data_IF_694617791676
#
_entry.id   IF_694617791676
#
_cell.length_a   1.000
_cell.length_b   1.000
_cell.length_c   1.000
_cell.angle_alpha   90.00
_cell.angle_beta   90.00
_cell.angle_gamma   90.00
#
_symmetry.space_group_name_H-M   'P 1'
#
loop_
_entity.id
_entity.type
_entity.pdbx_description
1 polymer ?
#
# COMPACT_ATOMS: atom_id res chain seq x y z
N UNK A 1 -23.25 -7.87 -10.09
CA UNK A 1 -23.18 -8.29 -8.89
C UNK A 1 -22.26 -8.79 -8.49
N UNK A 2 -21.79 -9.49 -8.79
CA UNK A 2 -20.53 -10.53 -7.95
C UNK A 2 -19.16 -9.76 -7.94
N UNK A 3 -18.45 -8.86 -9.14
CA UNK A 3 -17.77 -8.10 -9.26
C UNK A 3 -17.45 -7.09 -7.89
N UNK A 4 -19.03 -6.36 -7.70
CA UNK A 4 -19.00 -5.27 -6.69
C UNK A 4 -18.39 -5.96 -5.66
N UNK A 5 -19.42 -7.19 -4.99
CA UNK A 5 -19.55 -7.74 -3.96
C UNK A 5 -17.96 -8.50 -3.96
N UNK A 6 -16.94 -8.97 -5.16
CA UNK A 6 -15.97 -8.99 -4.65
C UNK A 6 -14.54 -8.11 -4.15
N UNK A 7 -14.72 -6.93 -4.57
CA UNK A 7 -14.46 -5.41 -4.41
C UNK A 7 -14.57 -5.21 -2.99
N UNK A 8 -15.93 -5.73 -2.64
CA UNK A 8 -16.14 -5.12 -1.35
C UNK A 8 -15.48 -5.66 -0.45
N UNK A 9 -15.60 -6.85 -0.38
CA UNK A 9 -14.89 -8.42 0.55
C UNK A 9 -13.30 -8.33 0.26
N UNK A 10 -12.92 -7.71 -1.07
CA UNK A 10 -11.11 -7.48 -1.01
C UNK A 10 -10.68 -6.26 0.04
N UNK A 11 -11.56 -5.30 -0.50
CA UNK A 11 -10.88 -3.64 0.49
C UNK A 11 -11.70 -3.86 1.88
N UNK A 12 -12.78 -4.01 1.92
CA UNK A 12 -13.48 -4.41 3.31
C UNK A 12 -12.78 -5.48 4.30
N UNK A 13 -12.81 -6.36 3.78
CA UNK A 13 -12.19 -7.87 4.86
C UNK A 13 -11.15 -7.83 4.88
N UNK A 14 -10.48 -7.92 3.44
CA UNK A 14 -8.72 -7.76 2.99
C UNK A 14 -8.14 -6.53 3.78
N UNK A 15 -9.11 -5.52 4.05
CA UNK A 15 -8.53 -4.36 4.98
C UNK A 15 -8.33 -4.12 6.40
N UNK A 16 -9.70 -5.04 6.93
CA UNK A 16 -9.24 -5.41 8.51
C UNK A 16 -8.68 -6.14 8.73
N UNK A 17 -8.56 -7.40 7.98
CA UNK A 17 -7.58 -8.23 8.45
C UNK A 17 -6.23 -7.62 8.06
N UNK A 18 -5.57 -6.88 6.75
CA UNK A 18 -4.48 -6.29 6.48
C UNK A 18 -4.26 -5.50 8.32
N UNK A 19 -4.78 -4.39 8.65
CA UNK A 19 -4.71 -3.91 9.97
C UNK A 19 -4.21 -4.64 10.98
N UNK A 20 -5.00 -5.54 11.09
CA UNK A 20 -4.68 -6.96 12.58
C UNK A 20 -3.49 -7.47 12.48
N UNK A 21 -3.83 -8.07 11.62
CA UNK A 21 -1.79 -8.72 11.22
C UNK A 21 -0.99 -8.08 11.12
N UNK A 22 -0.98 -6.85 10.12
CA UNK A 22 0.04 -5.84 10.12
C UNK A 22 0.74 -5.28 11.40
N UNK A 23 -0.46 -5.07 12.20
CA UNK A 23 -0.19 -4.48 13.76
C UNK A 23 0.85 -5.31 14.29
N UNK A 24 0.16 -7.07 14.66
CA UNK A 24 1.10 -7.58 15.26
C UNK A 24 1.97 -8.19 14.37
N UNK A 25 2.80 -8.41 13.10
CA UNK A 25 3.48 -8.41 12.44
C UNK A 25 4.43 -7.38 12.53
N UNK A 26 3.94 -6.21 12.49
CA UNK A 26 4.91 -5.13 12.89
C UNK A 26 5.32 -4.98 14.59
N UNK A 27 4.81 -5.04 15.56
CA UNK A 27 5.29 -5.33 16.77
C UNK A 27 6.17 -6.65 17.08
N UNK A 28 6.51 -7.76 16.06
CA UNK A 28 7.89 -8.60 15.88
C UNK A 28 8.83 -8.55 15.37
N UNK A 29 8.83 -8.02 13.98
CA UNK A 29 9.84 -7.53 13.11
C UNK A 29 10.24 -6.10 12.51
N UNK A 30 9.53 -5.62 13.18
CA UNK A 30 9.40 -3.88 13.00
C UNK A 30 8.82 -3.45 12.12
N UNK A 31 8.28 -2.18 12.24
CA UNK A 31 7.08 -1.15 11.22
C UNK A 31 7.87 -0.91 9.72
N UNK A 32 9.08 -0.64 9.68
CA UNK A 32 9.67 -0.62 8.85
C UNK A 32 9.85 -1.60 7.77
N UNK A 33 10.34 -2.79 8.15
CA UNK A 33 10.68 -4.08 7.80
C UNK A 33 8.98 -4.65 7.29
N UNK A 34 8.11 -4.79 7.66
CA UNK A 34 6.43 -4.93 7.58
C UNK A 34 6.25 -4.11 5.75
N UNK A 35 6.30 -2.70 5.81
CA UNK A 35 5.97 -1.88 5.24
C UNK A 35 6.68 -2.22 3.83
N UNK A 36 7.85 -2.11 3.95
CA UNK A 36 9.05 -2.64 2.52
C UNK A 36 8.11 -3.88 1.89
N UNK A 37 7.93 -5.08 2.87
CA UNK A 37 7.16 -6.04 2.50
C UNK A 37 6.08 -6.34 1.45
N UNK A 38 5.10 -5.28 2.58
CA UNK A 38 3.61 -4.92 2.07
C UNK A 38 3.43 -4.38 0.52
N UNK A 39 4.89 -3.38 0.46
CA UNK A 39 4.34 -2.46 -0.43
C UNK A 39 5.21 -3.18 -2.00
N UNK A 40 6.09 -4.41 -1.42
CA UNK A 40 6.78 -5.05 -2.95
C UNK A 40 5.71 -5.92 -2.95
N UNK A 41 5.54 -6.58 -1.81
CA UNK A 41 3.92 -7.25 -2.36
C UNK A 41 2.91 -6.38 -3.15
N UNK A 42 2.46 -5.49 -3.29
CA UNK A 42 1.53 -4.69 -4.06
C UNK A 42 2.22 -4.27 -5.29
N UNK A 43 3.62 -4.46 -5.59
CA UNK A 43 4.16 -4.00 -6.59
C UNK A 43 4.07 -5.06 -7.32
N UNK A 44 4.52 -6.09 -6.97
CA UNK A 44 4.14 -7.63 -7.72
C UNK A 44 2.74 -7.94 -7.91
N UNK A 45 1.87 -7.29 -7.20
CA UNK A 45 0.33 -7.49 -7.56
C UNK A 45 -0.18 -6.58 -8.83
N UNK A 46 0.33 -5.23 -8.83
CA UNK A 46 0.66 -4.55 -9.75
C UNK A 46 0.46 -4.29 -11.17
N UNK A 47 1.98 -5.49 -11.01
CA UNK A 47 2.51 -6.28 -12.04
C UNK A 47 2.19 -7.19 -13.30
N UNK A 48 0.94 -7.83 -12.22
CA UNK A 48 0.84 -9.32 -12.63
C UNK A 48 -0.54 -9.01 -13.15
N UNK A 49 -1.67 -7.99 -12.11
CA UNK A 49 -3.02 -8.57 -12.09
C UNK A 49 -3.32 -8.17 -14.14
N UNK A 50 -2.83 -7.35 -14.38
CA UNK A 50 -3.24 -7.15 -15.78
C UNK A 50 -3.22 -8.45 -16.88
N UNK A 51 -2.61 -9.27 -16.30
CA UNK A 51 -1.76 -10.76 -17.00
C UNK A 51 -3.48 -11.58 -16.98
N UNK A 52 -3.81 -11.51 -15.57
CA UNK A 52 -5.22 -12.18 -15.44
C UNK A 52 -6.55 -11.72 -16.04
N UNK A 53 -6.26 -10.41 -16.53
CA UNK A 53 -7.32 -9.96 -17.02
C UNK A 53 -8.28 -10.75 -18.24
N UNK A 54 -9.44 -11.20 -18.00
CA UNK A 54 -10.22 -11.68 -19.37
C UNK A 54 -10.04 -13.24 -19.45
N UNK A 55 -8.90 -13.72 -18.13
CA UNK A 55 -8.82 -15.55 -17.44
C UNK A 55 -9.61 -15.65 -16.38
N UNK A 56 -8.98 -16.61 -15.57
CA UNK A 56 -10.09 -17.13 -14.59
C UNK A 56 -10.44 -15.86 -13.24
N UNK A 57 -11.76 -15.87 -13.32
CA UNK A 57 -11.97 -14.75 -12.27
C UNK A 57 -11.35 -14.89 -10.85
N UNK A 58 -11.42 -16.53 -10.75
CA UNK A 58 -10.90 -16.75 -9.31
C UNK A 58 -9.76 -16.30 -8.77
N UNK A 59 -8.77 -16.22 -9.87
CA UNK A 59 -7.63 -16.06 -9.55
C UNK A 59 -7.23 -14.63 -9.77
N UNK A 60 -7.96 -14.04 -10.32
CA UNK A 60 -7.73 -12.18 -10.31
C UNK A 60 -8.65 -11.88 -8.97
N UNK A 61 -9.67 -12.53 -8.52
CA UNK A 61 -10.42 -12.54 -7.35
C UNK A 61 -9.07 -12.43 -6.01
N UNK A 62 -8.51 -13.53 -5.92
CA UNK A 62 -7.45 -13.73 -5.11
C UNK A 62 -6.45 -12.79 -5.03
N UNK A 63 -5.66 -12.75 -6.19
CA UNK A 63 -4.92 -11.56 -6.38
C UNK A 63 -5.31 -10.12 -5.84
N UNK A 64 -6.42 -9.30 -6.18
CA UNK A 64 -6.91 -8.74 -6.00
C UNK A 64 -7.33 -8.40 -4.17
N UNK A 65 -7.44 -9.53 -3.58
CA UNK A 65 -7.45 -9.73 -2.12
C UNK A 65 -6.38 -9.49 -1.83
N UNK A 66 -4.93 -10.22 -2.13
CA UNK A 66 -3.98 -10.25 -1.32
C UNK A 66 -3.59 -8.74 -1.88
N UNK A 67 -3.72 -8.32 -2.89
CA UNK A 67 -3.09 -6.93 -3.19
C UNK A 67 -3.77 -5.87 -2.19
N UNK A 68 -5.39 -5.95 -2.14
CA UNK A 68 -6.06 -5.24 -0.57
C UNK A 68 -5.36 -5.13 0.44
N UNK A 69 -4.95 -6.37 1.07
CA UNK A 69 -4.45 -6.85 2.45
C UNK A 69 -2.93 -5.93 2.54
N UNK A 70 -2.54 -6.04 1.33
CA UNK A 70 -0.87 -5.67 1.34
C UNK A 70 -1.06 -3.79 1.04
N UNK A 71 -1.84 -3.43 0.69
CA UNK A 71 -2.50 -1.34 0.32
C UNK A 71 -2.84 -0.97 1.67
N UNK A 72 -3.34 -1.72 2.55
CA UNK A 72 -4.30 -1.73 3.95
C UNK A 72 -2.86 -1.38 4.87
N UNK A 73 -2.14 -2.82 4.70
CA UNK A 73 -1.40 -2.67 5.81
C UNK A 73 0.06 -1.53 5.77
N UNK A 74 0.05 -1.19 4.94
CA UNK A 74 1.20 -0.09 4.50
C UNK A 74 1.03 1.32 5.30
N UNK A 75 -0.64 1.15 4.86
CA UNK A 75 -0.83 3.22 5.23
C UNK A 75 -0.76 3.11 6.76
N UNK A 76 -0.84 1.86 7.51
CA UNK A 76 -1.31 2.29 8.91
C UNK A 76 0.25 2.23 9.52
N UNK A 77 1.12 1.75 8.76
CA UNK A 77 2.69 1.78 8.87
C UNK A 77 3.07 3.08 9.15
N UNK A 78 2.81 3.87 7.89
CA UNK A 78 2.92 4.99 7.49
C UNK A 78 2.98 6.28 8.72
N UNK A 79 1.47 5.96 8.94
CA UNK A 79 0.95 6.80 9.96
C UNK A 79 1.34 6.68 11.50
N UNK A 80 1.84 5.07 11.67
CA UNK A 80 2.96 4.78 12.88
C UNK A 80 3.96 5.72 12.74
N UNK A 81 4.66 5.74 11.95
CA UNK A 81 6.43 6.28 11.85
C UNK A 81 6.03 7.48 12.04
N UNK A 82 5.10 8.37 11.06
CA UNK A 82 4.71 9.75 11.75
C UNK A 82 5.24 10.46 12.82
N UNK A 83 3.54 9.25 13.73
CA UNK A 83 3.30 9.57 15.10
C UNK A 83 4.72 9.49 15.80
N UNK A 84 5.47 8.68 15.76
CA UNK A 84 6.98 8.00 16.35
C UNK A 84 8.26 9.21 15.84
N UNK A 85 7.98 9.52 14.48
CA UNK A 85 8.94 10.54 14.33
C UNK A 85 8.68 12.01 14.27
N UNK A 86 7.56 12.57 14.22
CA UNK A 86 7.36 13.68 14.24
C UNK A 86 7.11 14.72 15.66
N UNK A 87 7.82 15.89 15.51
CA UNK A 87 7.18 16.57 17.05
C UNK A 87 6.02 16.36 17.67
N UNK A 88 5.91 16.32 19.01
CA UNK A 88 4.81 16.70 19.61
C UNK A 88 3.39 17.07 19.21
N UNK A 89 3.53 18.75 18.91
CA UNK A 89 2.95 19.32 18.98
C UNK A 89 2.82 19.39 17.67
N UNK A 90 3.38 18.56 16.83
CA UNK A 90 3.10 18.45 14.87
C UNK A 90 2.76 17.79 14.50
N UNK A 91 2.18 16.36 14.92
CA UNK A 91 1.55 14.92 14.70
C UNK A 91 0.68 15.11 14.28
N UNK A 92 -0.59 15.93 14.76
CA UNK A 92 -1.60 16.33 13.65
C UNK A 92 -2.12 16.57 12.56
N UNK A 93 -0.72 17.75 12.76
CA UNK A 93 -0.35 18.83 11.12
C UNK A 93 0.16 17.93 10.26
N UNK A 94 1.36 16.91 10.38
CA UNK A 94 2.14 16.00 9.77
C UNK A 94 0.82 14.65 9.45
N UNK A 95 -0.19 14.20 9.81
CA UNK A 95 -0.87 13.18 9.90
C UNK A 95 -1.43 13.59 8.51
N UNK A 96 -2.49 14.93 9.04
CA UNK A 96 -3.14 15.49 7.88
C UNK A 96 -2.64 15.39 6.48
N UNK A 97 -1.12 16.46 6.68
CA UNK A 97 -0.81 16.54 5.41
C UNK A 97 -0.46 15.31 4.57
N UNK A 98 -0.06 14.08 5.31
CA UNK A 98 0.35 12.58 4.81
C UNK A 98 -0.76 12.14 4.14
N UNK A 99 -2.25 12.19 4.88
CA UNK A 99 -3.72 12.02 4.39
C UNK A 99 -3.65 12.80 3.21
N UNK A 100 -3.53 13.65 3.26
CA UNK A 100 -4.31 14.81 1.77
C UNK A 100 -3.06 14.74 0.56
N UNK A 101 -2.19 14.56 0.84
CA UNK A 101 -1.26 13.71 -0.51
C UNK A 101 -1.58 12.25 -0.81
N UNK A 102 -2.12 11.87 0.20
CA UNK A 102 -2.48 10.01 -0.70
C UNK A 102 -3.59 10.30 -1.11
N UNK A 103 -4.63 11.11 -0.57
CA UNK A 103 -5.93 11.15 -1.37
C UNK A 103 -5.73 11.94 -2.69
N UNK A 104 -4.83 12.71 -2.89
CA UNK A 104 -4.59 13.41 -4.00
C UNK A 104 -3.71 12.97 -4.86
N UNK A 105 -2.68 12.02 -4.53
CA UNK A 105 -1.96 11.05 -5.71
C UNK A 105 -3.37 10.17 -5.73
N UNK A 106 -4.36 9.53 -5.61
CA UNK A 106 -5.82 8.66 -5.39
C UNK A 106 -6.32 9.09 -6.82
N UNK A 107 -6.72 10.36 -6.24
CA UNK A 107 -7.19 11.05 -7.39
C UNK A 107 -6.73 11.13 -8.72
N UNK A 108 -5.96 11.42 -8.73
CA UNK A 108 -4.81 11.80 -9.93
C UNK A 108 -5.07 10.49 -10.58
N UNK A 109 -4.29 8.78 -9.49
CA UNK A 109 -4.58 7.82 -10.41
C UNK A 109 -5.71 7.25 -10.98
N UNK A 110 -6.97 7.47 -10.16
CA UNK A 110 -8.00 7.63 -10.89
C UNK A 110 -8.25 8.18 -11.94
N UNK A 111 -8.43 9.55 -11.78
CA UNK A 111 -8.35 10.12 -13.56
C UNK A 111 -7.13 9.75 -14.61
N UNK A 112 -6.21 9.78 -14.01
CA UNK A 112 -5.32 8.93 -15.01
C UNK A 112 -5.63 7.51 -15.51
N UNK A 113 -6.11 6.66 -14.50
CA UNK A 113 -6.19 5.14 -15.27
C UNK A 113 -7.08 5.14 -16.71
N UNK A 114 -8.03 5.50 -17.12
CA UNK A 114 -8.95 6.03 -18.35
C UNK A 114 -7.58 6.10 -19.74
N UNK A 115 -7.17 7.22 -19.19
CA UNK A 115 -5.81 7.20 -20.36
C UNK A 115 -4.83 6.41 -20.53
N UNK A 116 -4.58 5.74 -19.59
CA UNK A 116 -4.01 4.82 -19.41
C UNK A 116 -4.22 3.08 -20.07
N UNK A 117 -5.36 2.73 -19.84
CA UNK A 117 -6.15 1.91 -20.40
C UNK A 117 -6.17 2.15 -21.83
N UNK A 118 -6.84 3.28 -22.50
CA UNK A 118 -7.17 3.78 -23.72
C UNK A 118 -5.81 3.49 -24.87
N UNK A 119 -5.02 4.06 -24.07
CA UNK A 119 -3.53 4.11 -24.42
C UNK A 119 -2.95 2.82 -24.72
N UNK A 120 -2.50 1.67 -23.52
CA UNK A 120 -2.08 0.57 -23.14
C UNK A 120 -2.88 -0.79 -23.36
N UNK A 121 -4.25 -0.53 -23.10
CA UNK A 121 -5.24 -2.14 -22.79
C UNK A 121 -5.19 -2.10 -20.98
N UNK A 122 -5.91 -2.94 -20.79
CA UNK A 122 -5.96 -3.43 -19.24
C UNK A 122 -4.49 -4.10 -18.95
N UNK A 123 -4.29 -5.17 -19.47
CA UNK A 123 -3.45 -5.67 -19.70
C UNK A 123 -2.11 -5.08 -18.85
N UNK A 124 -2.02 -3.85 -19.35
CA UNK A 124 -0.52 -3.26 -19.29
C UNK A 124 -0.55 -1.62 -18.49
N UNK A 125 -1.95 -1.71 -18.23
CA UNK A 125 -2.74 -0.21 -17.24
C UNK A 125 -2.09 -0.46 -16.02
N UNK A 126 -2.13 -1.29 -15.51
CA UNK A 126 -1.91 -1.35 -13.68
C UNK A 126 -0.65 -1.56 -13.93
N UNK A 127 0.17 -1.80 -14.19
CA UNK A 127 1.76 -1.70 -14.39
C UNK A 127 2.84 -0.26 -13.65
N UNK A 128 1.53 1.03 -14.24
CA UNK A 128 1.97 1.97 -13.93
C UNK A 128 1.94 2.13 -12.72
N UNK A 129 0.67 1.68 -11.76
CA UNK A 129 0.57 1.69 -10.81
C UNK A 129 1.56 1.14 -9.81
N UNK A 130 2.44 0.27 -10.08
CA UNK A 130 3.71 -0.27 -9.27
C UNK A 130 4.77 0.72 -9.06
N UNK A 131 4.98 1.72 -9.57
CA UNK A 131 5.98 2.92 -9.84
C UNK A 131 5.87 3.32 -8.43
N UNK A 132 4.31 3.61 -7.61
CA UNK A 132 4.05 4.42 -6.29
C UNK A 132 4.67 3.31 -5.45
N UNK A 133 4.35 1.48 -5.13
CA UNK A 133 4.91 0.91 -4.28
C UNK A 133 6.63 0.63 -4.00
N UNK A 134 7.14 0.76 -5.98
CA UNK A 134 8.31 0.68 -5.54
C UNK A 134 9.04 1.91 -5.39
N UNK A 135 8.99 3.13 -5.66
CA UNK A 135 9.24 4.32 -4.79
C UNK A 135 8.91 4.61 -3.42
N UNK A 136 8.13 3.76 -2.86
CA UNK A 136 7.85 3.34 -1.42
C UNK A 136 8.57 2.92 -0.47
N UNK A 137 9.15 1.38 -1.73
CA UNK A 137 9.87 0.93 -0.88
C UNK A 137 11.09 1.27 -0.98
N UNK A 138 12.13 1.92 -1.53
CA UNK A 138 13.06 2.93 -1.47
C UNK A 138 12.96 4.12 -0.85
N UNK A 139 11.96 4.79 -0.63
CA UNK A 139 11.87 5.42 0.53
C UNK A 139 12.29 4.89 2.21
N UNK A 140 11.52 4.08 2.45
CA UNK A 140 11.62 3.03 3.29
C UNK A 140 12.71 2.56 3.75
N UNK A 141 13.80 2.04 2.63
CA UNK A 141 15.04 1.44 3.05
C UNK A 141 15.58 2.59 3.46
N UNK A 142 15.85 3.73 2.73
CA UNK A 142 16.60 4.78 3.05
C UNK A 142 16.22 5.27 4.23
N UNK A 143 14.80 5.42 5.07
CA UNK A 143 14.09 5.86 6.19
C UNK A 143 14.72 4.56 7.10
N UNK A 144 15.39 3.55 6.64
CA UNK A 144 16.17 2.32 7.75
C UNK A 144 17.27 2.20 7.68
N UNK A 145 17.77 3.03 6.83
CA UNK A 145 19.27 3.14 6.81
C UNK A 145 19.27 4.18 7.65
N UNK A 146 18.60 5.72 8.45
CA UNK A 146 19.00 6.62 8.76
C UNK A 146 18.85 6.32 10.48
N UNK A 147 19.56 7.06 10.95
CA UNK A 147 20.04 7.03 12.44
C UNK A 147 18.35 7.29 13.00
N UNK A 148 17.68 8.08 12.80
CA UNK A 148 16.83 8.56 13.17
C UNK A 148 15.55 7.21 13.20
N UNK A 149 15.49 6.11 12.40
CA UNK A 149 15.27 4.74 12.92
C UNK A 149 15.14 3.91 13.77
N UNK A 150 16.19 4.07 14.72
CA UNK A 150 15.98 3.80 15.93
C UNK A 150 14.65 4.29 16.57
N UNK A 151 14.21 5.17 16.60
CA UNK A 151 13.00 5.85 17.08
C UNK A 151 11.80 5.85 17.03
N UNK A 152 12.06 4.82 15.72
CA UNK A 152 10.63 3.63 15.35
C UNK A 152 10.63 2.16 15.96
N UNK A 153 9.44 2.06 16.70
CA UNK A 153 9.18 0.71 16.70
C UNK A 153 9.88 0.56 18.65
N UNK A 154 10.67 1.27 19.31
CA UNK A 154 11.62 1.02 19.86
C UNK A 154 13.13 0.31 19.65
N UNK A 155 12.78 0.77 18.44
CA UNK A 155 14.34 0.46 17.62
C UNK A 155 14.33 -1.16 17.11
N UNK A 156 13.03 -1.62 16.62
CA UNK A 156 12.75 -2.59 16.25
C UNK A 156 12.46 -2.20 14.82
N UNK A 157 13.56 -2.09 13.99
CA UNK A 157 13.78 -1.98 12.29
C UNK A 157 13.54 -3.19 11.56
#
# INVERSE_FOLDING_TARGET
>A
FWARMATFAAIGLGGGAGRLLGGYIADRMGGTFLTMAAMGLSAVCALIVGFFYGGAPLLTFALCFIWGVAVVADSAQFSASITELAPKDRIGTMLTIQTSMGFLLTLTTIHLMPLAVDAFGWRYAFMALAIGPVLGVVAMARLRAHPDSLRLANGRR
#
